data_IF_794332738158
#
_entry.id   IF_794332738158
#
_cell.length_a   1.000
_cell.length_b   1.000
_cell.length_c   1.000
_cell.angle_alpha   90.00
_cell.angle_beta   90.00
_cell.angle_gamma   90.00
#
_symmetry.space_group_name_H-M   'P 1'
#
loop_
_entity.id
_entity.type
_entity.pdbx_description
1 polymer ?
#
# COMPACT_ATOMS: atom_id res chain seq x y z
N UNK A 1 23.96 15.74 -24.50
CA UNK A 1 23.03 15.24 -23.47
C UNK A 1 22.21 15.12 -24.70
N UNK A 2 21.86 13.19 -24.54
CA UNK A 2 21.34 12.59 -25.85
C UNK A 2 19.82 12.97 -24.88
N UNK A 3 18.65 13.39 -25.55
CA UNK A 3 17.35 13.10 -25.08
C UNK A 3 16.87 11.94 -25.63
N UNK A 4 17.48 11.21 -24.69
CA UNK A 4 16.82 9.82 -25.22
C UNK A 4 14.89 9.65 -25.28
N UNK A 5 14.96 8.97 -26.25
CA UNK A 5 13.25 9.18 -26.49
C UNK A 5 12.66 8.14 -25.54
N UNK A 6 11.53 8.37 -24.96
CA UNK A 6 10.93 7.65 -23.54
C UNK A 6 10.37 6.44 -24.90
N UNK A 7 10.32 4.93 -24.46
CA UNK A 7 10.01 4.20 -25.11
C UNK A 7 8.72 3.64 -24.42
N UNK A 8 8.06 3.24 -24.85
CA UNK A 8 6.90 2.47 -24.68
C UNK A 8 6.97 1.20 -23.55
N UNK A 9 6.35 1.17 -23.00
CA UNK A 9 6.50 -0.09 -22.16
C UNK A 9 4.93 -0.58 -22.40
N UNK A 10 4.82 -2.11 -23.01
CA UNK A 10 3.44 -2.46 -22.56
C UNK A 10 3.58 -3.12 -21.21
N UNK A 11 2.02 -2.95 -20.96
CA UNK A 11 1.57 -3.57 -19.72
C UNK A 11 0.56 -4.53 -19.65
N UNK A 12 0.31 -5.48 -18.82
CA UNK A 12 -0.92 -5.61 -18.49
C UNK A 12 -1.40 -5.42 -17.36
N UNK A 13 -2.51 -5.18 -17.32
CA UNK A 13 -3.31 -5.65 -15.90
C UNK A 13 -4.25 -6.13 -15.42
N UNK A 14 -3.94 -6.91 -14.17
CA UNK A 14 -4.98 -7.77 -14.06
C UNK A 14 -5.59 -7.03 -12.53
N UNK A 15 -7.46 -7.14 -12.60
CA UNK A 15 -8.07 -6.89 -11.91
C UNK A 15 -8.50 -8.35 -10.81
N UNK A 16 -8.71 -8.06 -9.46
CA UNK A 16 -8.85 -9.48 -8.46
C UNK A 16 -9.86 -8.62 -8.22
N UNK A 17 -11.25 -9.34 -7.66
CA UNK A 17 -12.10 -9.54 -7.01
C UNK A 17 -12.55 -10.38 -5.97
N UNK A 18 -13.11 -10.15 -4.68
CA UNK A 18 -13.91 -11.13 -3.81
C UNK A 18 -14.81 -11.14 -3.65
N UNK A 19 -15.80 -11.51 -3.78
CA UNK A 19 -17.43 -11.72 -3.16
C UNK A 19 -17.83 -12.31 -2.17
N UNK A 20 -16.89 -13.09 -1.62
CA UNK A 20 -16.84 -14.24 -0.41
C UNK A 20 -15.59 -14.27 0.45
N UNK A 21 -16.08 -13.83 1.48
CA UNK A 21 -14.77 -14.19 2.83
C UNK A 21 -14.00 -15.50 1.82
N UNK A 22 -12.81 -15.35 3.21
CA UNK A 22 -11.63 -16.65 2.44
C UNK A 22 -12.69 -17.38 3.41
N UNK A 23 -12.67 -18.75 3.19
CA UNK A 23 -12.96 -19.88 4.01
C UNK A 23 -11.68 -20.63 4.32
N UNK A 24 -10.34 -20.05 4.44
CA UNK A 24 -9.49 -20.19 5.39
C UNK A 24 -8.62 -18.85 6.08
N UNK A 25 -8.35 -18.98 7.74
CA UNK A 25 -7.74 -17.80 7.82
C UNK A 25 -6.34 -18.29 7.95
N UNK A 26 -5.12 -18.01 8.04
CA UNK A 26 -3.56 -18.43 8.28
C UNK A 26 -3.64 -17.88 10.07
N UNK A 27 -3.25 -19.10 10.77
CA UNK A 27 -3.00 -18.91 12.10
C UNK A 27 -1.95 -17.27 12.15
N UNK A 28 -2.20 -17.03 13.07
CA UNK A 28 -1.11 -15.99 13.13
C UNK A 28 -0.03 -16.69 14.11
N UNK A 29 0.94 -15.54 13.32
CA UNK A 29 2.36 -15.90 13.59
C UNK A 29 2.68 -16.18 15.28
N UNK A 30 3.62 -17.30 15.60
CA UNK A 30 3.79 -17.35 16.98
C UNK A 30 5.07 -17.03 17.12
N UNK A 31 5.41 -17.03 18.80
CA UNK A 31 7.21 -16.46 19.04
C UNK A 31 7.39 -14.95 17.99
N UNK A 32 7.12 -14.18 17.39
CA UNK A 32 7.77 -13.40 16.71
C UNK A 32 6.65 -11.83 17.49
N UNK A 33 7.34 -10.75 17.23
CA UNK A 33 6.51 -9.23 17.46
C UNK A 33 5.78 -8.81 16.58
N UNK A 34 4.74 -9.10 16.47
CA UNK A 34 3.74 -8.94 14.96
C UNK A 34 2.74 -7.45 15.51
N UNK A 35 2.74 -6.64 15.38
CA UNK A 35 1.31 -5.69 15.01
C UNK A 35 0.74 -5.24 13.78
N UNK A 36 -0.04 -5.51 13.62
CA UNK A 36 -0.91 -5.13 12.29
C UNK A 36 -1.86 -3.17 12.93
N UNK A 37 -1.39 -2.22 12.80
CA UNK A 37 -1.56 -0.90 13.21
C UNK A 37 -2.17 0.01 12.66
N UNK A 38 -3.85 0.19 12.80
CA UNK A 38 -4.47 0.90 12.08
C UNK A 38 -3.56 2.25 12.16
N UNK A 39 -3.41 3.27 11.09
CA UNK A 39 -2.25 4.39 11.42
C UNK A 39 -3.02 5.75 10.68
N UNK A 40 -4.15 5.97 11.62
CA UNK A 40 -4.85 7.60 11.63
C UNK A 40 -4.09 8.41 11.30
N UNK A 41 -4.36 9.97 10.64
CA UNK A 41 -3.88 10.71 10.23
C UNK A 41 -2.12 10.69 9.93
N UNK A 42 -2.03 9.54 9.12
CA UNK A 42 -0.27 9.33 8.64
C UNK A 42 0.57 10.30 8.04
N UNK A 43 1.41 10.47 9.17
CA UNK A 43 2.33 11.73 8.71
C UNK A 43 2.70 10.99 7.04
N UNK A 44 2.78 12.42 5.60
CA UNK A 44 2.81 12.11 4.66
C UNK A 44 4.36 11.53 3.90
N UNK A 45 5.37 12.24 4.81
CA UNK A 45 6.50 11.04 4.68
C UNK A 45 7.05 9.91 5.24
N UNK A 46 5.73 9.44 5.83
CA UNK A 46 5.58 7.75 6.31
C UNK A 46 5.09 6.94 5.16
N UNK A 47 3.99 7.49 5.21
CA UNK A 47 3.29 7.03 3.71
C UNK A 47 4.08 6.91 2.71
N UNK A 48 4.86 8.33 2.21
CA UNK A 48 5.55 8.22 1.08
C UNK A 48 7.02 6.89 1.05
N UNK A 49 7.19 7.15 2.28
CA UNK A 49 8.26 5.96 3.06
C UNK A 49 7.55 4.52 2.89
N UNK A 50 6.33 4.16 2.69
CA UNK A 50 5.55 2.66 2.66
C UNK A 50 5.65 2.32 1.29
N UNK A 51 4.98 3.23 0.27
CA UNK A 51 4.94 3.46 -1.23
C UNK A 51 6.51 3.41 -1.37
N UNK A 52 7.51 3.76 -1.08
CA UNK A 52 8.72 3.13 -1.42
C UNK A 52 9.16 1.96 -1.49
N UNK A 53 9.20 1.57 -0.09
CA UNK A 53 9.98 0.37 0.30
C UNK A 53 9.46 -0.74 0.02
N UNK A 54 7.84 -0.82 -0.04
CA UNK A 54 7.04 -2.19 -0.81
C UNK A 54 6.91 -1.81 -2.31
N UNK A 55 6.66 -0.60 -2.90
CA UNK A 55 6.41 -0.55 -4.56
C UNK A 55 7.61 -0.09 -5.38
N UNK A 56 8.88 0.09 -4.82
CA UNK A 56 9.85 0.18 -5.52
C UNK A 56 10.45 -0.71 -6.27
N UNK A 57 9.82 -1.71 -6.32
CA UNK A 57 10.13 -2.85 -7.26
C UNK A 57 9.57 -3.00 -8.48
N UNK A 58 8.11 -2.62 -8.33
CA UNK A 58 6.77 -2.47 -9.08
C UNK A 58 6.69 -1.23 -9.80
N UNK A 59 7.66 -0.15 -9.69
CA UNK A 59 7.47 1.34 -10.34
C UNK A 59 6.31 1.87 -9.60
N UNK A 60 6.32 2.01 -8.54
CA UNK A 60 4.98 2.85 -7.84
C UNK A 60 5.37 4.07 -7.64
N UNK A 61 5.79 5.15 -9.11
CA UNK A 61 6.13 6.11 -8.85
C UNK A 61 4.97 7.09 -9.05
N UNK A 62 3.35 6.86 -9.45
CA UNK A 62 2.27 8.10 -9.11
C UNK A 62 2.32 8.20 -7.95
N UNK A 63 2.25 7.81 -6.87
CA UNK A 63 2.07 8.64 -5.58
C UNK A 63 3.13 9.38 -4.81
N UNK A 64 4.38 9.16 -5.04
CA UNK A 64 5.04 9.73 -5.06
C UNK A 64 5.53 10.90 -5.47
N UNK A 65 4.88 11.15 -6.73
CA UNK A 65 4.94 12.39 -7.82
C UNK A 65 3.82 13.28 -7.35
N UNK A 66 2.82 12.69 -6.64
CA UNK A 66 2.04 13.98 -5.91
C UNK A 66 2.53 14.83 -5.07
N UNK A 67 2.07 16.16 -5.16
CA UNK A 67 2.29 17.20 -4.30
C UNK A 67 1.76 16.67 -2.58
N UNK A 68 1.82 18.06 -1.68
CA UNK A 68 1.87 17.49 -0.09
C UNK A 68 0.44 17.53 -0.21
N UNK A 69 -0.31 18.60 -0.93
CA UNK A 69 -1.42 18.68 -0.72
C UNK A 69 -2.57 17.65 -1.06
N UNK A 70 -2.46 17.41 -2.35
CA UNK A 70 -2.77 16.13 -3.77
C UNK A 70 -3.10 14.71 -2.74
N UNK A 71 -1.63 14.68 -1.92
CA UNK A 71 -1.11 13.50 -1.29
C UNK A 71 -2.37 13.50 0.11
N UNK A 72 -2.09 14.43 1.12
CA UNK A 72 -2.55 14.74 2.13
C UNK A 72 -4.26 14.55 1.84
N UNK A 73 -4.81 15.07 1.00
CA UNK A 73 -6.67 15.12 0.53
C UNK A 73 -7.10 13.72 -0.08
N UNK A 74 -5.73 13.01 -0.10
CA UNK A 74 -6.02 11.68 -0.80
C UNK A 74 -6.14 10.74 0.77
N UNK A 75 -5.10 10.70 0.94
CA UNK A 75 -4.62 10.16 2.37
C UNK A 75 -5.47 10.26 3.77
N UNK A 76 -6.09 11.41 4.23
CA UNK A 76 -6.55 11.59 5.26
C UNK A 76 -7.78 11.33 5.10
N UNK A 77 -8.58 10.85 4.15
CA UNK A 77 -10.09 10.73 3.79
C UNK A 77 -10.28 9.80 5.03
N UNK A 78 -11.76 10.35 5.85
CA UNK A 78 -11.94 9.39 6.81
C UNK A 78 -12.47 7.80 6.15
N UNK A 79 -13.19 7.80 5.12
CA UNK A 79 -13.13 6.50 4.52
C UNK A 79 -12.28 5.20 4.01
N UNK A 80 -10.73 6.22 4.35
CA UNK A 80 -9.81 5.57 3.93
C UNK A 80 -9.09 4.54 5.17
N UNK A 81 -8.94 3.64 5.10
CA UNK A 81 -8.38 2.42 5.79
C UNK A 81 -6.59 1.79 5.52
N UNK A 82 -5.57 2.69 5.59
CA UNK A 82 -4.58 2.69 6.62
C UNK A 82 -4.14 1.27 7.19
N UNK A 83 -3.38 0.56 7.45
CA UNK A 83 -2.53 -0.87 8.28
C UNK A 83 -1.11 -0.66 7.99
N UNK A 84 -0.47 -0.89 8.98
CA UNK A 84 1.30 -0.67 9.35
C UNK A 84 1.29 -1.99 9.67
N UNK A 85 1.77 -3.25 8.87
CA UNK A 85 2.47 -4.17 9.86
C UNK A 85 3.45 -3.79 10.31
N UNK A 86 4.28 -4.23 11.70
CA UNK A 86 5.27 -4.26 12.71
C UNK A 86 6.00 -5.66 12.77
N UNK A 87 6.75 -6.01 12.30
CA UNK A 87 7.75 -6.71 12.87
C UNK A 87 9.54 -6.56 13.85
N UNK A 88 9.04 -7.04 15.05
CA UNK A 88 9.95 -6.98 15.54
C UNK A 88 10.28 -5.26 15.53
N UNK A 89 9.45 -4.28 15.90
CA UNK A 89 9.24 -2.87 15.87
C UNK A 89 9.84 -2.06 14.93
N UNK A 90 10.04 -2.55 13.68
CA UNK A 90 10.54 -2.23 12.28
C UNK A 90 9.21 -2.50 11.15
N UNK A 91 8.13 -1.18 10.50
CA UNK A 91 7.60 -1.41 9.54
C UNK A 91 7.97 -2.80 8.81
N UNK A 92 7.18 -3.58 8.12
CA UNK A 92 7.30 -4.35 7.58
C UNK A 92 6.27 -4.64 6.67
N UNK A 93 5.39 -3.81 6.43
CA UNK A 93 4.37 -3.82 5.14
C UNK A 93 3.41 -2.68 5.77
N UNK A 94 2.46 -2.92 4.79
CA UNK A 94 1.45 -2.18 4.62
C UNK A 94 -0.12 -2.94 3.59
N UNK A 95 -1.21 -2.15 3.96
CA UNK A 95 -2.21 -2.08 3.02
C UNK A 95 -2.83 -0.93 3.04
N UNK A 96 -3.76 -0.36 1.94
CA UNK A 96 -4.58 0.82 1.56
C UNK A 96 -5.40 0.57 1.47
N UNK A 97 -6.41 0.75 2.14
CA UNK A 97 -8.03 0.48 1.56
C UNK A 97 -8.75 1.95 1.29
N UNK A 98 -9.67 1.83 0.33
CA UNK A 98 -10.60 3.29 -0.13
C UNK A 98 -11.77 2.60 -0.44
N UNK A 99 -12.75 3.43 -0.40
CA UNK A 99 -13.87 3.01 -0.94
C UNK A 99 -14.13 3.53 -2.44
N UNK A 100 -14.86 2.35 -2.73
CA UNK A 100 -14.93 1.77 -4.80
C UNK A 100 -16.36 1.74 -4.82
N UNK A 101 -16.93 2.30 -5.60
CA UNK A 101 -18.86 2.64 -5.94
C UNK A 101 -19.31 1.95 -4.56
N UNK A 102 -20.93 2.27 -4.28
CA UNK A 102 -21.46 1.55 -3.38
C UNK A 102 -21.52 0.31 -3.30
N UNK A 103 -20.96 0.02 -1.93
CA UNK A 103 -20.60 -1.24 -1.56
C UNK A 103 -19.53 -1.92 -1.62
N UNK A 104 -18.96 -1.42 -2.05
CA UNK A 104 -17.26 -1.84 -2.73
C UNK A 104 -16.07 -1.29 -1.87
N UNK A 105 -14.85 -1.87 -2.00
CA UNK A 105 -14.09 -1.52 -0.93
C UNK A 105 -12.54 -1.88 -2.43
N UNK A 106 -11.79 -0.69 -2.55
CA UNK A 106 -10.64 -1.03 -3.35
C UNK A 106 -9.40 -1.42 -2.41
N UNK A 107 -8.94 -2.68 -2.65
CA UNK A 107 -7.20 -2.65 -2.37
C UNK A 107 -6.25 -2.12 -3.08
N UNK A 108 -6.24 -0.39 -2.64
CA UNK A 108 -5.51 0.54 -3.32
C UNK A 108 -3.83 0.12 -3.83
N UNK A 109 -3.66 0.06 -2.03
CA UNK A 109 -2.02 -0.34 -2.31
C UNK A 109 -1.86 -1.72 -1.38
N UNK A 110 -0.92 -2.70 -1.44
CA UNK A 110 -0.60 -3.83 -0.58
C UNK A 110 0.55 -3.80 -0.78
N UNK A 111 1.44 -4.64 -0.12
CA UNK A 111 2.37 -5.35 0.39
C UNK A 111 3.23 -5.38 1.69
N UNK A 112 4.35 -6.40 1.01
CA UNK A 112 5.39 -6.81 2.46
C UNK A 112 6.92 -6.08 2.08
N UNK A 113 7.66 -5.82 2.82
CA UNK A 113 9.44 -5.42 2.79
C UNK A 113 9.48 -6.82 2.82
N UNK A 114 10.93 -6.75 1.99
CA UNK A 114 11.98 -7.88 1.98
C UNK A 114 12.42 -8.52 3.15
N UNK A 115 12.53 -7.85 4.44
CA UNK A 115 12.92 -8.00 5.81
C UNK A 115 11.72 -9.10 6.21
N UNK A 116 10.99 -9.21 5.60
CA UNK A 116 9.56 -9.27 6.53
C UNK A 116 9.24 -11.14 5.97
N UNK A 117 9.75 -11.09 4.42
CA UNK A 117 9.56 -12.24 3.91
C UNK A 117 10.53 -13.56 3.89
#
# INVERSE_FOLDING_TARGET
>A
MENGALEDIEVTVTFLEMHVPPAYSPAVPYNRQVALLKTKDIPLHFYRYLMDRVGRKWHWVNVLRLDDDELSAGIHREDRDIRVLYLDGAPAGFFDLKPHLPEEVELAYFGMMEHAT
#
